data_IF_909998743938
#
_entry.id   IF_909998743938
#
_cell.length_a   1.000
_cell.length_b   1.000
_cell.length_c   1.000
_cell.angle_alpha   90.00
_cell.angle_beta   90.00
_cell.angle_gamma   90.00
#
_symmetry.space_group_name_H-M   'P 1'
#
loop_
_entity.id
_entity.type
_entity.pdbx_description
1 polymer ?
#
# COMPACT_ATOMS: atom_id res chain seq x y z
N UNK A 1 -30.93 8.81 15.60
CA UNK A 1 -30.16 7.09 15.85
C UNK A 1 -29.94 6.37 15.07
N UNK A 2 -30.01 6.65 13.65
CA UNK A 2 -30.10 5.64 13.08
C UNK A 2 -28.99 5.81 11.45
N UNK A 3 -28.65 6.88 11.57
CA UNK A 3 -27.27 7.52 10.21
C UNK A 3 -26.27 6.41 10.95
N UNK A 4 -25.78 6.56 12.10
CA UNK A 4 -24.55 6.25 12.23
C UNK A 4 -24.08 4.95 12.43
N UNK A 5 -25.40 3.99 12.36
CA UNK A 5 -25.52 2.86 12.20
C UNK A 5 -25.38 2.41 10.84
N UNK A 6 -26.08 3.01 9.76
CA UNK A 6 -26.05 2.46 8.73
C UNK A 6 -24.80 2.85 8.22
N UNK A 7 -24.43 4.15 8.34
CA UNK A 7 -22.71 4.19 7.75
C UNK A 7 -21.89 2.93 8.18
N UNK A 8 -21.83 2.46 9.51
CA UNK A 8 -21.35 2.32 9.93
C UNK A 8 -21.79 0.26 8.86
N UNK A 9 -22.58 -0.09 8.63
CA UNK A 9 -22.76 -1.11 7.93
C UNK A 9 -22.27 -0.88 6.70
N UNK A 10 -22.67 0.84 6.14
CA UNK A 10 -21.94 0.75 4.74
C UNK A 10 -20.29 0.35 4.86
N UNK A 11 -19.59 0.82 6.00
CA UNK A 11 -18.30 1.28 5.54
C UNK A 11 -18.02 -0.16 5.62
N UNK A 12 -18.57 -0.98 6.96
CA UNK A 12 -18.02 -2.87 6.79
C UNK A 12 -18.19 -3.33 5.51
N UNK A 13 -19.77 -3.04 4.96
CA UNK A 13 -19.45 -3.76 3.31
C UNK A 13 -18.43 -3.48 2.12
N UNK A 14 -18.44 -1.87 1.79
CA UNK A 14 -17.47 -1.30 1.07
C UNK A 14 -15.87 -2.53 1.98
N UNK A 15 -15.26 -2.74 2.91
CA UNK A 15 -14.28 -3.34 3.08
C UNK A 15 -14.22 -4.69 2.99
N UNK A 16 -15.38 -5.30 3.18
CA UNK A 16 -15.86 -6.71 2.65
C UNK A 16 -15.55 -7.01 1.17
N UNK A 17 -15.84 -6.04 0.44
CA UNK A 17 -16.13 -6.11 -1.22
C UNK A 17 -15.24 -5.63 -1.45
N UNK A 18 -13.83 -4.98 -1.20
CA UNK A 18 -12.99 -4.68 -1.24
C UNK A 18 -11.43 -6.12 -1.12
N UNK A 19 -11.96 -6.83 -0.17
CA UNK A 19 -11.32 -7.92 0.39
C UNK A 19 -11.69 -8.76 -0.77
N UNK A 20 -13.02 -9.21 -1.12
CA UNK A 20 -13.06 -9.98 -2.24
C UNK A 20 -12.41 -9.33 -3.73
N UNK A 21 -12.61 -8.51 -4.05
CA UNK A 21 -11.87 -7.78 -5.29
C UNK A 21 -10.17 -8.30 -5.13
N UNK A 22 -9.82 -7.89 -4.12
CA UNK A 22 -8.35 -8.55 -3.54
C UNK A 22 -8.34 -9.74 -3.89
N UNK A 23 -9.24 -10.82 -3.36
CA UNK A 23 -9.27 -12.33 -3.43
C UNK A 23 -9.17 -12.30 -4.92
N UNK A 24 -10.20 -12.05 -5.65
CA UNK A 24 -10.38 -12.14 -7.36
C UNK A 24 -9.23 -11.59 -7.94
N UNK A 25 -8.80 -10.56 -7.90
CA UNK A 25 -7.32 -10.13 -8.56
C UNK A 25 -6.26 -10.88 -8.29
N UNK A 26 -6.37 -11.64 -6.76
CA UNK A 26 -5.01 -12.57 -6.60
C UNK A 26 -5.53 -13.83 -7.58
N UNK A 27 -6.55 -14.32 -7.26
CA UNK A 27 -7.19 -15.69 -9.03
C UNK A 27 -7.20 -15.46 -10.08
N UNK A 28 -7.69 -14.67 -10.70
CA UNK A 28 -7.86 -14.27 -11.91
C UNK A 28 -6.51 -13.35 -12.11
N UNK A 29 -5.64 -13.43 -11.39
CA UNK A 29 -4.14 -13.00 -11.96
C UNK A 29 -4.08 -11.49 -12.11
N UNK A 30 -5.09 -10.24 -12.39
CA UNK A 30 -4.79 -9.12 -13.26
C UNK A 30 -5.31 -8.14 -12.86
N UNK A 31 -5.26 -7.10 -12.43
CA UNK A 31 -5.38 -5.59 -12.72
C UNK A 31 -4.68 -4.57 -13.71
N UNK A 32 -5.79 -3.37 -13.65
CA UNK A 32 -5.21 -2.49 -14.26
C UNK A 32 -3.34 -2.18 -14.32
N UNK A 33 -3.32 -2.50 -13.40
CA UNK A 33 -1.46 -2.53 -13.01
C UNK A 33 -0.47 -3.79 -12.78
N UNK A 34 -1.46 -4.86 -13.37
CA UNK A 34 -0.48 -6.17 -14.38
C UNK A 34 -0.99 -7.21 -13.31
N UNK A 35 -0.43 -8.01 -13.17
CA UNK A 35 -0.28 -9.28 -12.39
C UNK A 35 -0.29 -8.82 -11.33
N UNK A 36 -0.82 -9.67 -9.70
CA UNK A 36 -0.69 -9.52 -8.45
C UNK A 36 0.93 -10.31 -8.39
N UNK A 37 1.32 -9.73 -7.56
CA UNK A 37 2.70 -9.87 -7.36
C UNK A 37 2.56 -10.34 -5.45
N UNK A 38 2.60 -11.33 -4.95
CA UNK A 38 2.54 -11.90 -3.80
C UNK A 38 4.00 -10.97 -2.99
N UNK A 39 5.19 -11.71 -3.77
CA UNK A 39 6.50 -11.32 -3.09
C UNK A 39 6.52 -9.79 -3.25
N UNK A 40 5.95 -8.85 -3.96
CA UNK A 40 6.24 -7.53 -3.31
C UNK A 40 5.14 -7.18 -2.54
N UNK A 41 4.04 -7.80 -2.57
CA UNK A 41 3.05 -7.38 -1.42
C UNK A 41 3.77 -7.97 -0.10
N UNK A 42 4.67 -8.85 0.19
CA UNK A 42 4.80 -8.87 1.51
C UNK A 42 6.35 -8.13 1.70
N UNK A 43 7.67 -7.85 0.36
CA UNK A 43 8.47 -6.84 1.00
C UNK A 43 8.06 -5.38 1.32
N UNK A 44 6.91 -4.68 0.89
CA UNK A 44 6.15 -4.19 0.75
C UNK A 44 5.89 -3.58 2.79
N UNK A 45 4.95 -4.62 2.90
CA UNK A 45 4.74 -4.84 4.12
C UNK A 45 5.35 -4.72 5.00
N UNK A 46 6.39 -5.75 4.89
CA UNK A 46 7.73 -5.58 6.12
C UNK A 46 7.96 -4.71 6.11
N UNK A 47 8.66 -3.95 5.03
CA UNK A 47 9.12 -2.37 5.10
C UNK A 47 8.20 -1.25 5.92
N UNK A 48 6.80 -1.65 5.22
CA UNK A 48 6.33 -0.32 6.07
C UNK A 48 6.01 -0.95 8.10
N UNK A 49 6.41 -1.85 8.49
CA UNK A 49 6.41 -2.29 9.75
C UNK A 49 7.98 -1.89 10.28
N UNK A 50 8.98 -0.93 9.64
CA UNK A 50 10.69 -1.15 9.45
C UNK A 50 10.34 0.56 10.17
N UNK A 51 10.91 0.75 10.89
CA UNK A 51 10.90 1.93 11.54
C UNK A 51 11.99 2.69 10.11
N UNK A 52 11.50 3.95 9.67
CA UNK A 52 11.53 4.95 8.25
C UNK A 52 13.19 5.56 9.20
N UNK A 53 14.21 5.34 7.82
CA UNK A 53 15.03 5.73 7.96
C UNK A 53 15.31 7.11 7.48
N UNK A 54 14.32 7.46 6.51
CA UNK A 54 14.31 9.14 6.11
C UNK A 54 12.81 9.98 6.35
N UNK A 55 12.74 10.77 5.76
CA UNK A 55 11.60 11.50 6.32
C UNK A 55 11.51 12.73 4.75
N UNK A 56 10.79 12.86 3.96
CA UNK A 56 11.20 13.46 3.01
C UNK A 56 10.30 14.87 3.31
N UNK A 57 11.72 15.69 2.95
CA UNK A 57 11.47 17.25 3.48
C UNK A 57 10.89 18.12 2.58
N UNK A 58 11.59 17.90 1.07
CA UNK A 58 11.47 18.45 -0.37
C UNK A 58 12.65 18.03 -1.25
N UNK A 59 12.46 18.23 -2.78
CA UNK A 59 12.89 17.77 -3.74
C UNK A 59 14.31 17.93 -3.68
N UNK A 60 15.06 19.18 -3.41
CA UNK A 60 16.23 18.48 -3.08
C UNK A 60 17.18 18.17 -2.72
N UNK A 61 16.64 18.03 -1.42
CA UNK A 61 17.02 17.03 0.06
C UNK A 61 16.91 15.69 -0.26
N UNK A 62 15.71 15.15 -1.16
CA UNK A 62 15.59 13.93 -1.36
C UNK A 62 16.47 13.43 -2.53
N UNK A 63 17.01 13.86 -3.67
CA UNK A 63 17.41 13.80 -4.39
C UNK A 63 19.01 13.58 -4.29
N UNK A 64 18.71 14.30 -3.33
CA UNK A 64 20.96 14.23 -2.47
C UNK A 64 21.09 13.23 -1.87
N UNK A 65 19.92 13.00 -1.13
CA UNK A 65 19.77 11.43 0.10
C UNK A 65 20.04 10.38 -1.14
N UNK A 66 19.17 10.48 -2.18
CA UNK A 66 19.84 9.23 -3.01
C UNK A 66 20.39 9.06 -3.81
N UNK A 67 21.21 10.37 -4.08
CA UNK A 67 22.73 10.05 -4.85
C UNK A 67 23.63 9.55 -4.15
N UNK A 68 23.89 10.26 -2.54
CA UNK A 68 24.92 9.71 -1.57
C UNK A 68 24.40 8.51 -0.86
N UNK A 69 23.45 7.50 -1.29
CA UNK A 69 23.43 6.56 -0.87
C UNK A 69 23.64 5.73 -1.97
N UNK A 70 23.20 6.19 -3.39
CA UNK A 70 24.44 5.46 -4.23
C UNK A 70 25.51 5.31 -4.41
N UNK A 71 26.09 6.17 -4.25
CA UNK A 71 27.52 6.40 -3.91
C UNK A 71 28.49 5.51 -3.01
N UNK A 72 27.54 5.26 -2.02
CA UNK A 72 27.76 4.05 -0.47
C UNK A 72 27.82 2.62 -0.67
N UNK A 73 27.38 2.71 -2.05
CA UNK A 73 26.98 0.83 -1.71
C UNK A 73 26.90 0.28 -3.45
#
# INVERSE_FOLDING_TARGET
>A
MTTKTLDKKTRKLESELDLLRSFVIGQAGQDSEGEYNPDFAQRILKAAKEKPNYEFKNIESFLRHVREKKSNS
#
